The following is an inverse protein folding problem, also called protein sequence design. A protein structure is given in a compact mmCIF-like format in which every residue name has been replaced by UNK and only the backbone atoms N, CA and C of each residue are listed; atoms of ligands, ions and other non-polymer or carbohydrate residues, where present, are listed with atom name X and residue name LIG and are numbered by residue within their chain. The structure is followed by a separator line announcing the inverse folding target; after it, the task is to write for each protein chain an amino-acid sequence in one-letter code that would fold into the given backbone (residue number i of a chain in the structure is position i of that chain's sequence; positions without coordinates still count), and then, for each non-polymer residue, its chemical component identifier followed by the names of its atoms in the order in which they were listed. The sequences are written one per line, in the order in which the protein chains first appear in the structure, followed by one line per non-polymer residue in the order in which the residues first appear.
data_IF_334409667012
#
_entry.id   IF_334409667012
#
_cell.length_a   1.000
_cell.length_b   1.000
_cell.length_c   1.000
_cell.angle_alpha   90.00
_cell.angle_beta   90.00
_cell.angle_gamma   90.00
#
_symmetry.space_group_name_H-M   'P 1'
#
loop_
_entity.id
_entity.type
_entity.pdbx_description
1 polymer ?
#
# COMPACT_ATOMS: atom_id res chain seq x y z
N UNK A 1 -9.34 10.55 1.06
CA UNK A 1 -8.26 11.64 0.57
C UNK A 1 -7.59 10.73 -0.07
N UNK A 2 -6.67 11.28 -1.29
CA UNK A 2 -5.82 10.56 -2.61
C UNK A 2 -4.47 11.14 -2.48
N UNK A 3 -3.62 10.25 -2.02
CA UNK A 3 -1.74 10.32 -1.73
C UNK A 3 -1.64 10.26 -3.03
N UNK A 4 -1.13 11.76 -3.92
CA UNK A 4 -0.30 11.21 -5.29
C UNK A 4 1.21 10.89 -4.78
N UNK A 5 1.71 9.91 -5.68
CA UNK A 5 3.15 9.66 -5.76
C UNK A 5 3.75 9.79 -7.08
N UNK A 6 4.50 10.85 -6.71
CA UNK A 6 5.59 11.31 -8.02
C UNK A 6 6.51 9.94 -8.20
N UNK A 7 5.97 8.96 -8.90
CA UNK A 7 7.47 8.09 -8.90
C UNK A 7 6.64 7.13 -10.06
N UNK A 8 7.84 7.66 -11.41
CA UNK A 8 7.59 6.95 -12.32
C UNK A 8 7.10 5.03 -12.24
N UNK A 9 7.37 4.47 -11.47
CA UNK A 9 7.57 2.81 -10.89
C UNK A 9 6.42 2.64 -10.18
N UNK A 10 5.33 3.78 -9.84
CA UNK A 10 3.94 3.61 -9.06
C UNK A 10 3.01 3.69 -10.23
N UNK A 11 1.89 2.24 -10.77
CA UNK A 11 0.89 2.60 -11.47
C UNK A 11 0.05 3.31 -11.11
N UNK A 12 -0.88 4.11 -12.21
CA UNK A 12 -1.36 5.29 -11.68
C UNK A 12 -2.73 4.81 -10.31
N UNK A 13 -3.63 3.43 -10.65
CA UNK A 13 -3.58 2.79 -9.95
C UNK A 13 -3.21 1.35 -9.35
N UNK A 14 -1.97 1.65 -8.08
CA UNK A 14 -1.04 0.79 -7.65
C UNK A 14 -2.06 -0.07 -6.68
N UNK A 15 -2.42 0.47 -5.44
CA UNK A 15 -2.56 -0.26 -4.17
C UNK A 15 -3.77 0.66 -3.62
N UNK A 16 -4.76 0.39 -3.08
CA UNK A 16 -5.67 0.74 -2.15
C UNK A 16 -5.60 0.49 -0.75
N UNK A 17 -5.79 1.53 -0.22
CA UNK A 17 -5.44 1.24 1.75
C UNK A 17 -7.10 1.99 1.75
N UNK A 18 -7.74 0.66 2.44
CA UNK A 18 -9.33 1.17 3.15
C UNK A 18 -9.25 0.44 5.28
N UNK A 19 -9.96 1.43 5.58
CA UNK A 19 -10.49 0.93 6.82
C UNK A 19 -11.46 -0.08 7.08
N UNK A 20 -11.51 -1.15 7.43
CA UNK A 20 -12.88 -1.70 8.16
C UNK A 20 -12.77 -2.01 9.93
N UNK A 21 -13.77 -1.18 9.95
CA UNK A 21 -13.62 -1.22 11.48
C UNK A 21 -12.42 -0.54 12.07
N UNK A 22 -11.99 -0.61 12.97
CA UNK A 22 -10.63 -0.10 13.62
C UNK A 22 -9.44 -0.94 12.76
N UNK A 23 -9.24 -1.47 11.90
CA UNK A 23 -8.28 -2.18 11.00
C UNK A 23 -8.08 -1.16 9.58
N UNK A 24 -6.96 -1.43 9.70
CA UNK A 24 -6.39 -0.88 8.10
C UNK A 24 -5.94 -2.04 7.44
N UNK A 25 -6.33 -1.90 5.89
CA UNK A 25 -5.98 -3.15 5.19
C UNK A 25 -5.29 -2.47 3.96
N UNK A 26 -4.66 -3.10 3.27
CA UNK A 26 -3.66 -2.73 1.79
C UNK A 26 -4.20 -3.80 0.88
N UNK A 27 -4.54 -3.30 -0.36
CA UNK A 27 -4.79 -4.37 -1.33
C UNK A 27 -3.80 -3.94 -2.92
N UNK A 28 -3.05 -4.79 -3.51
CA UNK A 28 -2.40 -4.42 -4.82
C UNK A 28 -3.50 -4.73 -5.89
N UNK A 29 -3.82 -3.69 -6.81
CA UNK A 29 -4.57 -3.40 -7.88
C UNK A 29 -4.32 -3.66 -9.25
N UNK A 30 -3.17 -5.09 -8.94
CA UNK A 30 -2.68 -5.33 -10.07
C UNK A 30 -1.92 -4.49 -10.97
N UNK A 31 -0.78 -3.93 -10.18
CA UNK A 31 0.21 -3.06 -10.40
C UNK A 31 1.75 -3.96 -10.38
N UNK A 32 2.58 -2.97 -11.69
CA UNK A 32 3.23 -3.75 -12.64
C UNK A 32 4.89 -4.37 -11.53
N UNK A 33 4.89 -3.33 -10.38
CA UNK A 33 5.92 -3.77 -9.46
C UNK A 33 5.70 -4.77 -8.45
N UNK A 34 4.17 -4.23 -7.79
CA UNK A 34 4.14 -5.27 -7.11
C UNK A 34 3.53 -4.14 -5.81
N UNK A 35 2.86 -4.59 -4.38
CA UNK A 35 2.95 -3.74 -3.00
C UNK A 35 3.64 -4.87 -2.46
N UNK A 36 4.40 -4.35 -1.24
CA UNK A 36 4.60 -4.95 -0.26
C UNK A 36 4.41 -4.19 1.07
N UNK A 37 3.79 -5.16 1.99
CA UNK A 37 3.89 -4.76 3.30
C UNK A 37 4.73 -5.20 4.02
N UNK A 38 6.14 -4.58 4.97
CA UNK A 38 7.72 -4.79 5.17
C UNK A 38 8.13 -5.47 3.79
N UNK A 39 8.73 -6.69 4.04
CA UNK A 39 9.23 -7.54 3.07
C UNK A 39 8.10 -8.70 2.29
N UNK A 40 7.02 -8.56 2.95
CA UNK A 40 5.84 -9.70 2.30
C UNK A 40 5.31 -9.11 0.79
N UNK A 41 5.60 -9.52 -0.21
CA UNK A 41 4.13 -9.12 -1.21
C UNK A 41 3.12 -9.38 -0.73
N UNK A 42 2.20 -8.22 -1.20
CA UNK A 42 0.69 -8.29 -1.05
C UNK A 42 -0.24 -8.78 -2.08
N UNK A 43 -0.76 -9.88 -1.69
CA UNK A 43 -1.31 -10.93 -2.87
C UNK A 43 -2.75 -10.64 -2.67
N UNK A 44 -3.52 -10.21 -1.98
CA UNK A 44 -5.04 -10.03 -1.62
C UNK A 44 -5.04 -8.65 -0.19
N UNK A 45 -6.48 -8.65 0.30
CA UNK A 45 -6.46 -7.78 1.16
C UNK A 45 -5.51 -7.80 2.29
N UNK A 46 -4.63 -7.31 2.47
CA UNK A 46 -4.11 -7.41 3.76
C UNK A 46 -3.51 -6.63 5.13
N UNK A 47 -4.07 -6.60 6.15
CA UNK A 47 -4.02 -6.54 6.83
C UNK A 47 -2.64 -5.41 7.47
N UNK A 48 -3.06 -4.03 7.84
CA UNK A 48 -1.43 -3.27 7.87
C UNK A 48 -1.15 -2.86 9.47
N UNK A 49 -0.70 -3.24 9.98
CA UNK A 49 -0.58 -2.92 11.49
C UNK A 49 0.55 -1.54 11.65
N UNK A 50 -0.41 -0.44 12.46
CA UNK A 50 0.59 0.85 12.44
C UNK A 50 2.06 0.56 12.66
N UNK A 51 2.37 1.58 12.34
CA UNK A 51 4.20 1.64 12.13
C UNK A 51 4.96 0.58 11.10
N UNK A 52 4.03 -0.19 10.72
CA UNK A 52 4.70 -1.07 9.53
C UNK A 52 4.95 -0.13 8.12
N UNK A 53 6.00 -0.16 7.33
CA UNK A 53 5.50 0.57 5.89
C UNK A 53 4.93 -0.28 5.09
N UNK A 54 4.29 0.31 4.13
CA UNK A 54 3.66 -0.26 2.82
C UNK A 54 4.82 0.13 1.89
N UNK A 55 5.47 -0.45 0.94
CA UNK A 55 6.12 -0.34 0.02
C UNK A 55 5.02 -0.25 -1.94
N UNK A 56 4.87 1.20 -2.26
CA UNK A 56 4.05 0.87 -3.77
C UNK A 56 5.54 1.30 -4.49
N UNK A 57 5.89 0.27 -5.76
CA UNK A 57 7.05 0.74 -6.55
C UNK A 57 7.91 0.94 -5.71
N UNK A 58 8.49 2.27 -5.70
CA UNK A 58 10.02 2.43 -5.35
C UNK A 58 9.51 3.46 -4.13
N UNK A 59 8.15 3.78 -4.22
CA UNK A 59 7.38 4.92 -2.85
C UNK A 59 7.16 4.06 -1.48
N UNK A 60 7.87 4.55 -0.36
CA UNK A 60 7.25 4.04 0.31
C UNK A 60 6.28 4.74 1.49
N UNK A 61 5.48 4.30 2.12
CA UNK A 61 4.03 4.82 2.90
C UNK A 61 3.75 4.38 4.12
N UNK A 62 3.62 5.33 5.25
CA UNK A 62 3.68 4.59 6.46
C UNK A 62 2.37 5.13 7.25
N UNK A 63 1.50 4.68 7.80
CA UNK A 63 0.29 5.29 8.49
C UNK A 63 1.01 5.66 9.47
N UNK A 64 0.31 6.83 9.98
CA UNK A 64 0.75 7.07 11.45
C UNK A 64 -0.54 7.71 12.05
N UNK A 65 -1.16 7.41 13.28
CA UNK A 65 -2.18 7.68 14.20
C UNK A 65 -1.26 9.44 14.59
#
# INVERSE_FOLDING_TARGET
STLVLDDDYASTRHARISMQGDEWYVEDLGSTNGTYLDRAKVTGPTRVPLGVPVRIGKTVIELRS
#
